data_IF_485899911403
#
_entry.id   IF_485899911403
#
_cell.length_a   1.000
_cell.length_b   1.000
_cell.length_c   1.000
_cell.angle_alpha   90.00
_cell.angle_beta   90.00
_cell.angle_gamma   90.00
#
_symmetry.space_group_name_H-M   'P 1'
#
loop_
_entity.id
_entity.type
_entity.pdbx_description
1 polymer ?
#
# COMPACT_ATOMS: atom_id res chain seq x y z
N UNK A 1 4.87 -2.13 18.30
CA UNK A 1 4.86 -2.84 17.28
C UNK A 1 3.45 -3.73 17.22
N UNK A 2 2.56 -3.64 16.49
CA UNK A 2 1.73 -4.18 16.80
C UNK A 2 1.52 -5.18 15.88
N UNK A 3 1.21 -6.29 16.58
CA UNK A 3 0.76 -7.85 15.65
C UNK A 3 -0.36 -7.91 14.92
N UNK A 4 -0.06 -7.56 13.43
CA UNK A 4 -1.19 -7.90 12.46
C UNK A 4 -1.84 -9.39 12.99
N UNK A 5 -3.12 -9.32 12.63
CA UNK A 5 -4.02 -10.13 12.80
C UNK A 5 -3.58 -11.49 11.65
N UNK A 6 -2.91 -12.34 12.01
CA UNK A 6 -2.49 -13.15 11.20
C UNK A 6 -4.00 -14.04 9.97
N UNK A 7 -4.94 -14.03 10.36
CA UNK A 7 -6.05 -14.92 10.13
C UNK A 7 -7.18 -13.15 9.44
N UNK A 8 -7.90 -14.23 8.67
CA UNK A 8 -8.70 -13.78 7.78
C UNK A 8 -10.00 -13.05 8.83
N UNK A 9 -9.83 -11.72 8.90
CA UNK A 9 -11.29 -10.49 9.58
C UNK A 9 -12.14 -10.72 8.65
N UNK A 10 -12.53 -10.81 10.20
CA UNK A 10 -14.76 -10.87 9.76
C UNK A 10 -15.48 -9.13 10.22
N UNK A 11 -16.06 -8.75 9.58
CA UNK A 11 -16.93 -7.78 10.27
C UNK A 11 -18.65 -7.85 9.89
N UNK A 12 -19.39 -7.45 10.89
CA UNK A 12 -20.84 -8.25 10.64
C UNK A 12 -20.67 -9.18 10.00
N UNK A 13 -20.04 -10.26 10.15
CA UNK A 13 -20.28 -12.00 9.30
C UNK A 13 -19.79 -11.91 8.08
N UNK A 14 -19.23 -11.02 7.31
CA UNK A 14 -18.57 -10.78 5.96
C UNK A 14 -16.75 -10.69 5.79
N UNK A 15 -16.35 -11.65 5.42
CA UNK A 15 -14.69 -11.34 5.10
C UNK A 15 -14.48 -10.22 4.50
N UNK A 16 -13.56 -9.64 5.21
CA UNK A 16 -12.35 -8.25 4.67
C UNK A 16 -11.27 -8.71 3.84
N UNK A 17 -11.85 -8.26 2.56
CA UNK A 17 -11.03 -8.64 1.54
C UNK A 17 -9.75 -7.85 1.10
N UNK A 18 -9.41 -6.77 1.74
CA UNK A 18 -8.64 -5.82 1.65
C UNK A 18 -8.58 -4.63 3.07
N UNK A 19 -7.62 -3.88 3.06
CA UNK A 19 -7.60 -3.05 4.29
C UNK A 19 -6.55 -1.96 3.56
N UNK A 20 -7.12 -0.84 3.82
CA UNK A 20 -5.61 0.13 3.80
C UNK A 20 -5.64 1.03 4.87
N UNK A 21 -4.15 1.84 5.06
CA UNK A 21 -4.09 2.60 5.87
C UNK A 21 -3.82 4.04 5.42
N UNK A 22 -4.96 4.65 5.48
CA UNK A 22 -4.45 6.10 5.34
C UNK A 22 -3.82 6.88 6.26
N UNK A 23 -2.95 7.79 5.35
CA UNK A 23 -1.50 8.14 5.31
C UNK A 23 -2.23 9.50 6.25
N UNK A 24 -2.49 10.34 7.13
CA UNK A 24 -2.50 11.39 7.10
C UNK A 24 -1.97 12.16 6.92
N UNK A 25 -2.35 13.10 5.56
CA UNK A 25 -1.75 14.62 5.04
C UNK A 25 -1.74 15.34 5.89
N UNK A 26 -1.41 15.62 6.41
CA UNK A 26 -0.86 16.83 7.20
C UNK A 26 0.30 18.04 5.83
N UNK A 27 -0.42 19.39 6.22
CA UNK A 27 -0.43 20.47 4.91
C UNK A 27 0.77 20.39 4.21
N UNK A 28 2.12 19.47 4.20
CA UNK A 28 3.24 19.61 3.84
C UNK A 28 3.74 18.46 3.16
N UNK A 29 3.09 17.65 3.35
CA UNK A 29 3.50 16.25 2.76
C UNK A 29 2.71 16.01 1.58
N UNK A 30 3.38 16.11 0.56
CA UNK A 30 3.09 15.95 -1.01
C UNK A 30 2.97 14.14 -1.40
N UNK A 31 3.61 12.83 -0.55
CA UNK A 31 3.76 12.04 -1.09
C UNK A 31 3.84 11.25 0.05
N UNK A 32 2.15 10.32 0.38
CA UNK A 32 2.32 9.28 1.54
C UNK A 32 1.99 8.00 1.14
N UNK A 33 3.06 7.08 1.65
CA UNK A 33 3.18 5.56 1.36
C UNK A 33 2.58 4.69 2.26
N UNK A 34 2.02 3.78 2.23
CA UNK A 34 1.48 3.04 3.33
C UNK A 34 1.70 1.63 2.89
N UNK A 35 2.31 0.83 3.79
CA UNK A 35 2.73 -0.80 3.94
C UNK A 35 1.64 -1.54 4.57
N UNK A 36 1.10 -2.71 4.32
CA UNK A 36 0.06 -3.64 5.01
C UNK A 36 0.41 -4.99 4.50
N UNK A 37 0.63 -5.72 5.36
CA UNK A 37 0.51 -7.26 5.03
C UNK A 37 -1.02 -7.62 6.19
N UNK A 38 -1.78 -8.12 5.13
CA UNK A 38 -3.00 -8.74 6.03
C UNK A 38 -3.51 -9.87 5.33
N UNK A 39 -3.99 -10.70 5.88
CA UNK A 39 -4.70 -12.03 5.55
C UNK A 39 -3.49 -13.07 4.23
N UNK A 40 -2.33 -13.02 4.30
CA UNK A 40 -0.92 -13.36 3.50
C UNK A 40 -1.45 -12.62 2.35
N UNK A 41 -1.54 -11.33 1.77
CA UNK A 41 -1.49 -10.33 1.56
C UNK A 41 -0.15 -9.27 1.53
N UNK A 42 0.15 -8.41 0.57
CA UNK A 42 1.32 -7.74 0.62
C UNK A 42 0.84 -6.49 -0.26
N UNK A 43 0.04 -5.40 0.47
CA UNK A 43 -0.85 -4.15 -0.36
C UNK A 43 0.49 -2.91 0.10
N UNK A 44 0.49 -2.51 -0.71
CA UNK A 44 1.30 -1.34 -1.31
C UNK A 44 -0.02 0.28 -1.34
N UNK A 45 0.09 0.71 -0.52
CA UNK A 45 -1.06 2.41 -0.97
C UNK A 45 -0.33 3.51 -1.08
N UNK A 46 -0.36 4.21 -1.95
CA UNK A 46 0.20 5.28 -2.46
C UNK A 46 -0.86 6.68 -2.49
N UNK A 47 -0.29 7.90 -1.83
CA UNK A 47 -1.55 9.38 -2.20
C UNK A 47 -0.70 10.28 -2.31
N UNK A 48 -1.15 10.95 -3.17
CA UNK A 48 -0.04 11.95 -3.51
C UNK A 48 -0.65 13.34 -3.78
N UNK A 49 -0.17 14.18 -3.53
CA UNK A 49 -0.55 16.00 -4.20
C UNK A 49 -0.90 15.46 -5.64
N UNK A 50 -1.78 15.51 -6.45
CA UNK A 50 -2.03 16.23 -7.83
C UNK A 50 -0.92 16.72 -9.08
N UNK A 51 -0.70 17.98 -8.15
CA UNK A 51 -0.37 19.24 -8.86
C UNK A 51 1.49 18.51 -8.88
N UNK A 52 1.71 17.50 -7.85
CA UNK A 52 3.39 16.86 -7.62
C UNK A 52 3.34 15.65 -8.62
N UNK A 53 2.10 15.01 -8.72
CA UNK A 53 1.86 13.23 -9.49
C UNK A 53 0.65 13.70 -10.38
N UNK A 54 0.73 14.15 -11.49
CA UNK A 54 -0.02 14.32 -12.18
C UNK A 54 -0.58 13.10 -12.82
N UNK A 55 -0.27 11.86 -12.83
CA UNK A 55 -0.70 10.58 -13.40
C UNK A 55 -0.19 9.30 -12.18
N UNK A 56 -0.70 9.14 -11.31
CA UNK A 56 -0.64 8.23 -9.98
C UNK A 56 -0.33 6.97 -10.97
N UNK A 57 -1.56 6.43 -11.66
CA UNK A 57 -0.92 5.34 -12.63
C UNK A 57 0.38 5.18 -13.08
N UNK A 58 1.13 6.11 -13.21
CA UNK A 58 2.33 5.82 -13.89
C UNK A 58 3.35 5.46 -12.72
N UNK A 59 3.37 6.33 -12.13
CA UNK A 59 4.39 5.89 -10.47
C UNK A 59 3.95 4.25 -9.96
N UNK A 60 2.19 4.38 -10.05
CA UNK A 60 2.18 2.49 -9.23
C UNK A 60 3.12 1.56 -10.33
N UNK A 61 2.71 1.66 -12.23
CA UNK A 61 3.25 0.80 -12.86
C UNK A 61 4.75 0.96 -12.37
N UNK A 62 5.33 2.25 -12.36
CA UNK A 62 6.83 2.09 -11.83
C UNK A 62 7.75 0.67 -10.60
N UNK A 63 6.73 1.71 -9.47
CA UNK A 63 7.12 0.86 -8.47
C UNK A 63 6.72 -0.66 -8.83
N UNK A 64 5.86 -1.04 -9.45
CA UNK A 64 5.54 -2.73 -9.87
C UNK A 64 6.77 -3.44 -10.76
N UNK A 65 7.06 -1.96 -11.55
CA UNK A 65 8.38 -3.02 -12.23
C UNK A 65 9.89 -2.81 -11.52
N UNK A 66 9.58 -1.92 -10.23
CA UNK A 66 11.18 -2.18 -9.63
C UNK A 66 10.73 -3.18 -9.09
N UNK A 67 9.98 -3.43 -8.56
CA UNK A 67 9.61 -4.42 -6.68
C UNK A 67 9.73 -5.64 -7.66
N UNK A 68 9.24 -5.87 -9.49
CA UNK A 68 9.34 -7.07 -9.87
C UNK A 68 11.11 -7.27 -9.98
N UNK A 69 11.80 -6.50 -10.74
CA UNK A 69 13.21 -6.37 -10.81
C UNK A 69 14.00 -6.98 -9.30
N UNK A 70 13.48 -6.58 -8.20
CA UNK A 70 14.07 -6.23 -6.82
C UNK A 70 13.92 -7.59 -6.38
N UNK A 71 13.03 -8.51 -6.69
CA UNK A 71 12.65 -9.59 -6.08
C UNK A 71 13.20 -10.43 -7.37
N UNK A 72 13.55 -10.48 -8.46
CA UNK A 72 14.57 -11.64 -8.78
C UNK A 72 16.02 -11.31 -8.62
N UNK A 73 16.34 -10.41 -8.15
CA UNK A 73 18.25 -10.35 -7.77
C UNK A 73 18.09 -11.44 -6.86
N UNK A 74 19.16 -12.11 -6.92
CA UNK A 74 19.90 -13.11 -5.94
C UNK A 74 19.87 -12.16 -4.51
N UNK A 75 20.09 -12.48 -3.23
CA UNK A 75 19.94 -12.36 -2.02
C UNK A 75 21.21 -12.42 -1.53
#
# INVERSE_FOLDING_TARGET
MARQPQGTLRLAGHRVRSMVFWVPQRARIGLGISILSFAGQFQVGIIADRRLVPEIDHLVKDFEAEFEMLRGLPG
#
